data_IF_082749844128
#
_entry.id   IF_082749844128
#
_cell.length_a   1.000
_cell.length_b   1.000
_cell.length_c   1.000
_cell.angle_alpha   90.00
_cell.angle_beta   90.00
_cell.angle_gamma   90.00
#
_symmetry.space_group_name_H-M   'P 1'
#
loop_
_entity.id
_entity.type
_entity.pdbx_description
1 polymer ?
#
# COMPACT_ATOMS: atom_id res chain seq x y z
N UNK A 1 38.53 -32.56 25.58
CA UNK A 1 37.54 -32.04 24.71
C UNK A 1 37.02 -32.46 23.26
N UNK A 2 36.01 -33.62 22.68
CA UNK A 2 36.32 -34.00 21.45
C UNK A 2 35.39 -33.41 21.03
N UNK A 3 35.30 -33.62 19.33
CA UNK A 3 34.76 -33.09 18.18
C UNK A 3 33.60 -34.38 18.08
N UNK A 4 32.27 -34.17 17.30
CA UNK A 4 32.04 -35.08 16.56
C UNK A 4 30.52 -34.03 15.65
N UNK A 5 30.43 -34.23 14.46
CA UNK A 5 29.50 -33.73 13.71
C UNK A 5 28.17 -34.62 14.46
N UNK A 6 26.68 -34.01 14.39
CA UNK A 6 25.69 -34.24 14.63
C UNK A 6 25.12 -34.46 13.44
N UNK A 7 25.20 -36.18 12.56
CA UNK A 7 24.18 -36.09 11.74
C UNK A 7 22.97 -36.39 12.92
N UNK A 8 21.79 -36.01 11.70
CA UNK A 8 20.10 -36.13 12.63
C UNK A 8 19.96 -36.60 10.99
N UNK A 9 19.80 -38.38 11.47
CA UNK A 9 18.44 -38.95 10.72
C UNK A 9 17.28 -38.88 10.94
N UNK A 10 16.63 -38.42 9.80
CA UNK A 10 14.71 -38.69 9.93
C UNK A 10 14.61 -40.15 9.74
N UNK A 11 14.28 -40.88 10.85
CA UNK A 11 12.95 -42.12 10.87
C UNK A 11 11.81 -42.36 10.81
N UNK A 12 11.26 -43.06 9.58
CA UNK A 12 10.10 -42.84 9.52
C UNK A 12 9.17 -44.00 10.21
N UNK A 13 8.50 -43.30 11.26
CA UNK A 13 7.78 -44.13 12.09
C UNK A 13 6.25 -44.69 11.29
N UNK A 14 5.90 -45.93 11.25
CA UNK A 14 4.96 -46.59 10.40
C UNK A 14 4.04 -46.95 11.45
N UNK A 15 3.01 -46.21 11.77
CA UNK A 15 1.79 -46.78 12.71
C UNK A 15 0.73 -46.02 11.86
N UNK A 16 -0.35 -46.81 11.29
CA UNK A 16 -1.47 -46.35 11.00
C UNK A 16 -2.59 -46.01 12.47
N UNK A 17 -3.14 -45.24 12.65
CA UNK A 17 -4.23 -44.70 13.38
C UNK A 17 -5.08 -44.30 12.77
N UNK A 18 -6.25 -44.83 12.54
CA UNK A 18 -7.77 -45.02 11.94
C UNK A 18 -8.36 -43.59 12.62
N UNK A 19 -8.65 -42.44 11.78
CA UNK A 19 -10.03 -41.52 11.96
C UNK A 19 -10.61 -41.58 11.23
N UNK A 20 -11.87 -42.12 11.52
CA UNK A 20 -12.98 -42.29 10.49
C UNK A 20 -13.67 -40.81 10.08
N UNK A 21 -13.48 -40.62 9.19
CA UNK A 21 -14.39 -38.91 8.10
C UNK A 21 -15.78 -39.88 7.47
N UNK A 22 -16.71 -39.00 8.18
CA UNK A 22 -17.92 -39.52 7.56
C UNK A 22 -17.69 -38.93 5.80
N UNK A 23 -17.80 -39.91 4.71
CA UNK A 23 -18.23 -40.08 3.91
C UNK A 23 -19.99 -39.25 3.32
N UNK A 24 -19.42 -38.34 1.87
CA UNK A 24 -20.86 -38.08 1.74
C UNK A 24 -20.48 -38.00 0.02
N UNK A 25 -20.34 -39.34 -0.61
CA UNK A 25 -20.60 -39.31 -2.02
C UNK A 25 -20.34 -38.71 -2.97
N UNK A 26 -18.87 -39.08 -3.94
CA UNK A 26 -19.01 -38.40 -5.31
C UNK A 26 -19.99 -38.41 -6.15
N UNK A 27 -20.35 -38.15 -7.27
CA UNK A 27 -20.44 -38.29 -8.48
C UNK A 27 -20.53 -36.88 -9.16
N UNK A 28 -18.62 -37.05 -10.18
CA UNK A 28 -18.51 -36.60 -11.67
C UNK A 28 -18.56 -35.33 -11.77
N UNK A 29 -16.61 -34.48 -11.95
CA UNK A 29 -16.45 -33.93 -12.28
C UNK A 29 -16.84 -34.45 -13.84
N UNK A 30 -17.12 -33.04 -15.26
CA UNK A 30 -15.54 -33.10 -16.09
C UNK A 30 -15.59 -31.34 -16.31
N UNK A 31 -14.64 -31.42 -16.22
CA UNK A 31 -13.61 -30.32 -16.81
C UNK A 31 -14.55 -29.86 -18.30
N UNK A 32 -15.31 -28.38 -18.04
CA UNK A 32 -15.33 -27.93 -19.29
C UNK A 32 -15.47 -26.48 -18.60
N UNK A 33 -14.19 -25.69 -19.70
CA UNK A 33 -14.41 -24.36 -19.10
C UNK A 33 -15.60 -23.75 -19.94
N UNK A 34 -15.49 -22.40 -18.89
CA UNK A 34 -16.77 -21.32 -19.31
C UNK A 34 -17.77 -21.64 -18.17
N UNK A 35 -18.14 -21.48 -17.09
CA UNK A 35 -18.75 -21.17 -15.88
C UNK A 35 -18.30 -19.71 -15.97
N UNK A 36 -19.43 -18.45 -16.24
CA UNK A 36 -19.41 -17.40 -16.08
C UNK A 36 -20.44 -16.97 -15.39
N UNK A 37 -20.38 -17.19 -14.29
CA UNK A 37 -20.59 -16.73 -12.79
C UNK A 37 -20.89 -14.90 -12.44
N UNK A 38 -21.28 -14.04 -13.86
CA UNK A 38 -21.70 -12.68 -13.13
C UNK A 38 -22.37 -12.88 -12.03
N UNK A 39 -21.91 -12.64 -10.46
CA UNK A 39 -22.36 -12.71 -9.29
C UNK A 39 -21.66 -12.17 -8.18
N UNK A 40 -20.65 -10.66 -8.54
CA UNK A 40 -20.67 -9.85 -7.33
C UNK A 40 -20.75 -8.79 -7.83
N UNK A 41 -22.14 -8.22 -7.78
CA UNK A 41 -22.50 -6.98 -8.04
C UNK A 41 -22.86 -6.25 -6.36
N UNK A 42 -22.01 -6.36 -5.55
CA UNK A 42 -21.83 -5.72 -4.33
C UNK A 42 -21.68 -4.27 -4.84
N UNK A 43 -22.52 -3.01 -5.14
CA UNK A 43 -22.14 -2.12 -5.23
C UNK A 43 -21.49 -1.50 -3.52
N UNK A 44 -20.35 -1.12 -3.87
CA UNK A 44 -19.22 -0.62 -3.01
C UNK A 44 -19.47 1.06 -2.07
N UNK A 45 -20.10 0.62 -1.26
CA UNK A 45 -20.60 1.58 -0.15
C UNK A 45 -19.87 2.16 0.67
N UNK A 46 -18.96 3.37 0.94
CA UNK A 46 -18.31 3.75 2.41
C UNK A 46 -18.74 2.93 3.69
N UNK A 47 -17.61 2.10 4.32
CA UNK A 47 -17.66 1.63 5.42
C UNK A 47 -17.06 2.13 6.79
N UNK A 48 -16.48 3.92 6.59
CA UNK A 48 -16.41 4.63 7.55
C UNK A 48 -17.22 5.78 7.54
N UNK A 49 -16.70 6.99 8.46
CA UNK A 49 -17.44 8.23 8.38
C UNK A 49 -16.40 9.15 7.07
N UNK A 50 -17.31 9.69 6.12
CA UNK A 50 -16.86 10.36 4.88
C UNK A 50 -16.18 11.28 5.54
N UNK A 51 -14.86 11.70 4.41
CA UNK A 51 -14.00 12.66 4.82
C UNK A 51 -13.04 13.45 3.63
N UNK A 52 -12.57 14.37 4.04
CA UNK A 52 -11.73 14.78 2.73
C UNK A 52 -10.58 13.55 2.62
N UNK A 53 -9.98 13.78 1.22
CA UNK A 53 -9.06 12.80 0.77
C UNK A 53 -7.88 13.49 0.08
N UNK A 54 -6.62 12.85 0.37
CA UNK A 54 -5.66 13.73 -0.47
C UNK A 54 -4.41 12.40 -0.97
N UNK A 55 -4.49 12.73 -2.12
CA UNK A 55 -3.81 11.74 -2.84
C UNK A 55 -2.32 12.25 -2.92
N UNK A 56 -1.10 11.02 -2.44
CA UNK A 56 0.00 11.64 -2.81
C UNK A 56 0.94 10.93 -3.66
N UNK A 57 1.31 11.01 -4.60
CA UNK A 57 2.01 10.53 -6.05
C UNK A 57 3.09 9.74 -5.44
N UNK A 58 4.01 9.08 -6.34
CA UNK A 58 5.18 8.45 -6.22
C UNK A 58 6.45 9.25 -6.70
N UNK A 59 7.42 8.66 -7.19
CA UNK A 59 8.45 9.04 -8.25
C UNK A 59 7.64 9.59 -9.57
N UNK A 60 7.94 10.24 -10.46
CA UNK A 60 7.98 10.50 -11.68
C UNK A 60 6.77 11.97 -12.03
N UNK A 61 7.00 12.96 -11.02
CA UNK A 61 6.56 13.89 -11.57
C UNK A 61 7.68 14.85 -11.64
N UNK A 62 7.78 15.86 -12.62
CA UNK A 62 9.05 17.23 -12.87
C UNK A 62 8.93 18.08 -12.52
N UNK A 63 7.54 18.37 -12.03
CA UNK A 63 6.79 19.36 -11.46
C UNK A 63 6.19 19.66 -9.99
N UNK A 64 6.09 20.42 -9.76
CA UNK A 64 5.02 21.10 -8.33
C UNK A 64 3.93 22.64 -8.76
N UNK A 65 3.14 22.61 -7.97
CA UNK A 65 2.00 23.25 -8.11
C UNK A 65 2.10 23.29 -7.03
N UNK A 66 1.22 24.71 -6.76
CA UNK A 66 1.82 25.56 -5.20
C UNK A 66 0.42 25.11 -4.52
N UNK A 67 -0.15 24.60 -4.85
CA UNK A 67 -1.85 23.96 -4.07
C UNK A 67 -2.29 22.95 -4.65
N UNK A 68 -2.81 21.82 -3.46
CA UNK A 68 -3.81 20.74 -3.79
C UNK A 68 -4.54 21.21 -4.67
N UNK A 69 -4.83 20.28 -5.94
CA UNK A 69 -5.52 19.77 -7.06
C UNK A 69 -6.84 18.82 -7.12
N UNK A 70 -7.36 19.44 -8.19
CA UNK A 70 -8.44 18.62 -7.92
C UNK A 70 -8.47 17.10 -9.48
N UNK A 71 -7.27 17.31 -9.81
CA UNK A 71 -7.04 16.06 -10.82
C UNK A 71 -5.37 16.30 -11.01
N UNK A 72 -5.08 14.56 -10.78
CA UNK A 72 -3.27 14.80 -11.26
C UNK A 72 -3.49 13.09 -12.18
N UNK A 73 -3.19 13.46 -13.60
CA UNK A 73 -2.85 12.49 -14.21
C UNK A 73 -2.01 11.35 -14.03
N UNK A 74 -1.31 11.25 -12.93
CA UNK A 74 -0.64 9.91 -12.63
C UNK A 74 -1.50 9.26 -11.75
N UNK A 75 -3.10 9.48 -11.13
CA UNK A 75 -3.41 8.46 -10.63
C UNK A 75 -4.94 8.38 -11.55
N UNK A 76 -4.90 8.37 -13.06
CA UNK A 76 -5.77 7.77 -13.45
C UNK A 76 -7.62 8.80 -13.41
N UNK A 77 -8.50 8.32 -13.92
CA UNK A 77 -10.08 9.15 -13.43
C UNK A 77 -10.36 7.92 -12.36
N UNK A 78 -10.53 8.77 -11.08
CA UNK A 78 -11.47 8.41 -9.84
C UNK A 78 -12.51 8.50 -9.47
N UNK A 79 -13.32 9.49 -10.58
CA UNK A 79 -14.51 9.96 -10.20
C UNK A 79 -15.66 8.74 -10.47
N UNK A 80 -15.96 8.61 -8.82
CA UNK A 80 -17.32 8.34 -8.37
C UNK A 80 -17.28 6.90 -7.66
N UNK A 81 -15.85 6.21 -7.67
CA UNK A 81 -14.61 5.70 -7.41
C UNK A 81 -13.91 5.42 -5.87
N UNK A 82 -14.84 6.77 -5.32
CA UNK A 82 -14.05 7.16 -3.94
C UNK A 82 -15.23 7.37 -2.61
N UNK A 83 -16.23 6.45 -2.36
CA UNK A 83 -17.15 6.69 -1.81
C UNK A 83 -17.02 7.18 -0.43
N UNK A 84 -15.75 7.25 0.15
CA UNK A 84 -14.98 7.63 1.44
C UNK A 84 -14.74 8.83 1.71
N UNK A 85 -14.84 9.76 0.40
CA UNK A 85 -14.08 11.03 0.29
C UNK A 85 -15.00 12.05 -0.10
N UNK A 86 -15.27 13.03 0.58
CA UNK A 86 -16.21 14.20 0.51
C UNK A 86 -15.77 15.07 -0.58
N UNK A 87 -14.55 14.84 -0.41
CA UNK A 87 -13.87 15.45 -1.06
C UNK A 87 -12.49 15.21 -2.09
N UNK A 88 -12.01 14.74 -2.76
CA UNK A 88 -10.65 14.30 -3.77
C UNK A 88 -9.61 15.31 -3.87
N UNK A 89 -8.35 15.41 -3.63
CA UNK A 89 -7.38 16.16 -3.76
C UNK A 89 -5.95 15.67 -3.93
N UNK A 90 -5.09 16.47 -4.85
CA UNK A 90 -4.18 15.41 -5.34
C UNK A 90 -2.39 16.61 -4.54
N UNK A 91 -2.14 15.95 -4.19
CA UNK A 91 -0.83 16.86 -4.20
C UNK A 91 0.09 16.22 -4.86
N UNK A 92 0.61 17.41 -5.83
CA UNK A 92 1.27 17.54 -7.24
C UNK A 92 2.45 18.18 -6.49
N UNK A 93 3.67 17.60 -6.67
CA UNK A 93 5.34 17.73 -6.09
C UNK A 93 6.16 17.43 -6.91
N UNK A 94 7.37 18.29 -6.96
CA UNK A 94 8.75 17.56 -7.91
C UNK A 94 9.07 16.30 -7.33
N UNK A 95 8.54 15.43 -7.63
CA UNK A 95 9.52 14.10 -7.25
C UNK A 95 10.56 13.43 -7.90
N UNK A 96 10.64 13.97 -9.15
CA UNK A 96 11.91 13.82 -9.99
C UNK A 96 13.06 14.57 -9.42
N UNK A 97 13.28 15.43 -8.93
CA UNK A 97 14.27 16.47 -8.82
C UNK A 97 14.41 16.34 -6.97
N UNK A 98 13.70 16.15 -6.23
CA UNK A 98 13.22 15.48 -4.96
C UNK A 98 13.03 14.06 -4.63
N UNK A 99 13.71 13.47 -3.80
CA UNK A 99 13.82 11.94 -3.64
C UNK A 99 12.85 12.29 -2.22
N UNK A 100 12.58 11.00 -1.85
CA UNK A 100 11.59 10.81 -0.29
C UNK A 100 12.61 11.33 0.61
N UNK A 101 13.91 11.44 0.73
CA UNK A 101 14.82 11.88 1.66
C UNK A 101 15.04 13.19 1.68
N UNK A 102 14.56 13.87 0.97
CA UNK A 102 14.40 15.29 0.51
C UNK A 102 13.96 16.02 1.77
N UNK A 103 14.16 16.87 3.08
CA UNK A 103 13.46 17.37 4.40
C UNK A 103 12.48 18.24 3.85
N UNK A 104 12.73 19.09 2.94
CA UNK A 104 11.92 20.38 2.46
C UNK A 104 10.62 19.56 1.40
N UNK A 105 11.02 18.51 1.32
CA UNK A 105 10.32 17.82 -0.03
C UNK A 105 9.15 17.04 1.33
N UNK A 106 9.70 16.36 2.37
CA UNK A 106 8.81 15.65 3.10
C UNK A 106 7.61 16.89 3.90
N UNK A 107 8.04 17.86 4.34
CA UNK A 107 7.30 19.02 4.74
C UNK A 107 6.76 19.41 3.91
N UNK A 108 6.53 19.37 2.62
CA UNK A 108 5.80 19.94 1.54
C UNK A 108 4.57 18.97 1.65
N UNK A 109 5.08 17.65 1.75
CA UNK A 109 4.08 16.53 2.11
C UNK A 109 2.84 16.37 3.17
N UNK A 110 3.69 17.07 3.99
CA UNK A 110 2.52 17.48 5.70
C UNK A 110 2.13 18.66 5.56
N UNK A 111 2.35 19.47 4.36
CA UNK A 111 1.74 20.78 4.48
C UNK A 111 0.32 20.92 3.30
N UNK A 112 0.48 20.01 2.19
CA UNK A 112 -0.67 19.55 1.43
C UNK A 112 -1.70 18.66 1.98
N UNK A 113 -1.04 17.88 2.84
CA UNK A 113 -2.27 16.76 3.60
C UNK A 113 -2.99 17.79 4.92
N UNK A 114 -2.23 18.90 5.20
CA UNK A 114 -2.63 19.46 6.55
C UNK A 114 -4.02 20.20 6.17
N UNK A 115 -3.24 20.94 4.49
CA UNK A 115 -4.76 21.78 3.86
C UNK A 115 -5.68 21.35 3.60
N UNK A 116 -5.89 20.08 3.59
CA UNK A 116 -6.94 18.83 3.12
C UNK A 116 -8.38 19.12 3.89
N UNK A 117 -8.15 19.22 5.13
CA UNK A 117 -8.69 19.19 6.32
C UNK A 117 -8.81 20.61 7.28
N UNK A 118 -10.25 21.44 7.28
CA UNK A 118 -10.19 23.03 8.65
C UNK A 118 -9.79 21.96 9.52
N UNK A 119 -9.69 20.87 10.38
CA UNK A 119 -9.88 20.66 11.57
C UNK A 119 -8.36 20.36 12.27
N UNK A 120 -7.61 20.12 10.98
CA UNK A 120 -5.95 19.72 10.99
C UNK A 120 -5.72 21.31 12.16
N UNK A 121 -4.85 21.09 12.78
CA UNK A 121 -4.08 22.01 13.68
C UNK A 121 -2.63 22.03 13.93
N UNK A 122 -1.79 23.03 13.54
CA UNK A 122 -0.10 22.75 14.14
C UNK A 122 -0.02 22.01 12.40
N UNK A 123 0.66 20.62 13.51
CA UNK A 123 1.07 19.82 12.65
C UNK A 123 0.51 18.35 12.86
N UNK A 124 -0.97 18.95 13.53
CA UNK A 124 -1.46 17.17 13.17
C UNK A 124 -2.62 17.43 12.17
N UNK A 125 -2.70 16.27 11.24
CA UNK A 125 -3.53 16.48 9.92
C UNK A 125 -4.84 15.38 10.91
N UNK A 126 -5.78 15.85 10.90
CA UNK A 126 -7.48 14.66 11.14
C UNK A 126 -8.21 15.27 10.06
N UNK A 127 -8.93 13.80 10.56
CA UNK A 127 -10.12 13.90 9.64
C UNK A 127 -9.67 13.74 8.12
N UNK A 128 -8.84 13.11 8.00
CA UNK A 128 -8.37 13.26 6.74
C UNK A 128 -7.95 11.62 5.92
N UNK A 129 -8.58 11.26 4.85
CA UNK A 129 -8.17 10.00 4.37
C UNK A 129 -6.74 10.27 3.45
N UNK A 130 -5.68 9.81 3.47
CA UNK A 130 -4.32 9.90 2.94
C UNK A 130 -4.11 8.68 2.11
N UNK A 131 -4.18 9.12 0.68
CA UNK A 131 -3.77 7.77 -0.16
C UNK A 131 -2.40 8.15 -0.70
N UNK A 132 -1.50 7.32 -0.50
CA UNK A 132 -0.05 7.53 -0.99
C UNK A 132 0.34 6.05 -1.94
N UNK A 133 1.21 6.20 -2.56
CA UNK A 133 1.67 5.35 -3.89
C UNK A 133 3.17 5.23 -3.53
N UNK A 134 4.12 4.53 -4.18
CA UNK A 134 5.44 4.32 -3.91
C UNK A 134 6.18 5.19 -3.02
N UNK A 135 6.87 6.27 -3.30
CA UNK A 135 7.51 6.75 -2.91
C UNK A 135 7.02 7.69 -2.13
N UNK A 136 5.90 8.17 -2.29
CA UNK A 136 4.50 8.41 -1.94
C UNK A 136 4.39 8.19 -0.41
N UNK A 137 4.62 7.15 0.06
CA UNK A 137 4.56 6.21 1.35
C UNK A 137 6.14 7.05 1.79
N UNK A 138 7.21 7.16 1.74
CA UNK A 138 8.34 6.87 2.11
C UNK A 138 8.52 9.00 2.34
N UNK A 139 7.68 9.31 2.13
CA UNK A 139 7.60 11.14 1.92
C UNK A 139 7.34 11.35 3.60
N UNK A 140 5.49 10.86 3.19
CA UNK A 140 4.72 10.68 4.39
C UNK A 140 5.48 9.86 5.96
N UNK A 141 5.19 8.76 5.88
CA UNK A 141 6.41 8.07 6.99
C UNK A 141 7.55 9.23 7.34
N UNK A 142 8.26 9.21 6.61
CA UNK A 142 9.42 10.26 6.72
C UNK A 142 9.44 11.61 7.61
N UNK A 143 8.21 12.43 7.25
CA UNK A 143 8.05 13.38 8.07
C UNK A 143 7.18 13.07 9.24
N UNK A 144 6.21 12.15 9.63
CA UNK A 144 5.71 12.01 10.29
C UNK A 144 7.41 11.55 11.47
N UNK A 145 7.99 10.90 10.78
CA UNK A 145 9.02 9.87 11.70
C UNK A 145 10.06 10.82 12.30
N UNK A 146 10.18 12.07 11.97
CA UNK A 146 10.66 13.31 12.18
C UNK A 146 9.92 13.87 12.92
N UNK A 147 8.93 13.94 13.74
CA UNK A 147 8.22 14.66 14.37
C UNK A 147 7.15 16.11 13.68
N UNK A 148 7.29 16.24 12.48
CA UNK A 148 7.18 17.21 11.64
C UNK A 148 5.47 17.25 11.24
N UNK A 149 4.93 16.13 11.88
CA UNK A 149 4.12 15.78 10.76
C UNK A 149 3.60 14.69 12.16
N UNK A 150 1.92 14.49 12.28
CA UNK A 150 1.30 13.50 13.06
C UNK A 150 0.12 13.50 12.48
N UNK A 151 -0.55 12.01 12.81
CA UNK A 151 -1.69 11.76 12.62
C UNK A 151 -2.54 11.57 13.64
N UNK A 152 -3.99 12.29 13.59
CA UNK A 152 -4.57 11.80 14.61
C UNK A 152 -5.82 10.74 14.25
N UNK A 153 -6.10 10.17 15.74
CA UNK A 153 -6.86 9.10 15.28
C UNK A 153 -8.10 9.16 14.23
N UNK A 154 -8.58 10.40 14.18
CA UNK A 154 -9.36 11.02 13.18
C UNK A 154 -9.15 10.73 11.69
N UNK A 155 -7.43 10.16 11.43
CA UNK A 155 -7.28 10.34 10.12
C UNK A 155 -7.12 9.05 9.80
N UNK A 156 -7.10 8.48 8.42
CA UNK A 156 -6.87 7.34 7.90
C UNK A 156 -5.67 7.62 6.97
N UNK A 157 -4.40 6.20 6.94
CA UNK A 157 -3.65 6.25 6.34
C UNK A 157 -4.26 4.81 5.20
N UNK A 158 -3.92 4.58 3.97
CA UNK A 158 -3.70 3.96 2.62
C UNK A 158 -2.72 3.89 2.03
N UNK A 159 -1.90 3.05 2.18
CA UNK A 159 -0.86 2.81 1.38
C UNK A 159 -1.10 2.04 -0.05
N UNK A 160 -0.19 2.40 -0.68
CA UNK A 160 -0.02 1.39 -2.16
C UNK A 160 1.08 1.30 -2.84
N UNK A 161 1.36 0.36 -2.44
CA UNK A 161 2.93 -0.32 -2.69
C UNK A 161 4.11 0.69 -2.16
N UNK A 162 4.27 0.88 -0.93
CA UNK A 162 4.90 0.92 -0.31
C UNK A 162 6.23 -0.14 -0.50
N UNK A 163 7.53 0.80 -0.40
CA UNK A 163 8.62 0.13 -0.71
C UNK A 163 8.95 0.12 0.70
N UNK A 164 8.27 -0.77 1.65
CA UNK A 164 9.14 -0.26 2.94
C UNK A 164 9.38 -2.01 3.45
N UNK A 165 10.40 -2.61 3.12
CA UNK A 165 10.67 -4.02 3.16
C UNK A 165 11.97 -4.46 3.22
N UNK A 166 12.75 -4.37 4.16
CA UNK A 166 13.95 -4.20 4.68
C UNK A 166 14.54 -4.98 5.67
N UNK A 167 15.11 -6.35 5.00
CA UNK A 167 15.58 -7.16 5.52
C UNK A 167 16.88 -6.88 4.34
N UNK A 168 17.87 -6.22 4.39
CA UNK A 168 19.25 -6.02 3.91
C UNK A 168 19.23 -5.93 2.41
N UNK A 169 18.57 -6.25 1.58
CA UNK A 169 18.48 -6.64 0.08
C UNK A 169 17.85 -5.75 -0.94
N UNK A 170 17.05 -5.18 -0.43
CA UNK A 170 16.08 -4.12 -1.46
C UNK A 170 16.21 -2.55 -1.97
N UNK A 171 16.99 -2.06 -0.91
CA UNK A 171 18.04 -1.13 -1.00
C UNK A 171 18.93 -0.89 -2.54
N UNK A 172 19.36 -2.04 -2.62
CA UNK A 172 20.73 -2.16 -3.29
C UNK A 172 20.49 -2.32 -5.12
N UNK A 173 18.72 -2.36 -5.32
CA UNK A 173 18.63 -3.07 -6.97
C UNK A 173 17.71 -0.91 -7.50
N UNK A 174 17.01 -0.96 -6.01
CA UNK A 174 16.72 0.82 -6.75
C UNK A 174 17.33 1.90 -6.95
N UNK A 175 18.19 1.77 -5.81
CA UNK A 175 19.65 2.79 -6.24
C UNK A 175 20.58 2.38 -7.14
N UNK A 176 20.91 1.67 -7.69
CA UNK A 176 21.94 1.42 -8.47
C UNK A 176 21.95 2.03 -9.68
N UNK A 177 20.84 2.53 -10.08
CA UNK A 177 21.21 3.15 -11.15
C UNK A 177 20.94 4.85 -11.04
N UNK A 178 21.32 5.51 -9.72
CA UNK A 178 21.39 6.75 -10.15
C UNK A 178 22.63 7.00 -8.97
N UNK A 179 23.49 6.44 -9.02
CA UNK A 179 25.03 6.77 -8.82
C UNK A 179 25.60 7.20 -7.02
N UNK A 180 24.62 7.29 -6.47
CA UNK A 180 24.90 7.73 -4.80
C UNK A 180 25.12 7.02 -3.89
N UNK A 181 26.15 5.67 -3.64
CA UNK A 181 26.06 5.32 -2.26
C UNK A 181 27.49 5.33 -1.60
N UNK A 182 27.53 5.36 -0.71
CA UNK A 182 26.82 4.72 0.45
C UNK A 182 25.84 5.75 1.08
N UNK A 183 25.04 5.27 1.97
CA UNK A 183 24.23 6.22 3.10
C UNK A 183 24.83 6.29 4.02
N UNK A 184 24.34 7.77 5.08
CA UNK A 184 24.88 7.86 6.22
C UNK A 184 23.60 7.20 7.23
N UNK A 185 24.62 7.29 8.33
CA UNK A 185 23.51 6.40 9.76
C UNK A 185 22.53 7.33 9.67
N UNK A 186 22.22 8.21 9.73
CA UNK A 186 20.62 9.13 9.74
C UNK A 186 19.63 8.60 8.51
N UNK A 187 20.13 8.03 7.32
CA UNK A 187 19.97 7.67 6.43
C UNK A 187 18.93 5.89 7.29
N UNK A 188 20.09 5.44 7.28
CA UNK A 188 19.60 3.76 8.26
C UNK A 188 18.43 3.75 9.25
N UNK A 189 18.48 4.85 10.17
CA UNK A 189 17.78 5.51 11.35
C UNK A 189 16.11 6.17 10.69
N UNK A 190 16.15 6.90 9.62
CA UNK A 190 15.17 7.24 9.05
C UNK A 190 14.54 6.25 8.41
N UNK A 191 15.32 5.14 7.83
CA UNK A 191 14.37 3.93 7.38
C UNK A 191 13.82 2.90 8.64
N UNK A 192 14.80 2.75 9.70
CA UNK A 192 13.88 2.18 10.90
C UNK A 192 12.50 3.03 11.26
N UNK A 193 12.41 4.26 11.47
CA UNK A 193 11.26 5.12 12.16
C UNK A 193 10.47 5.07 11.60
N UNK A 194 10.54 5.64 9.74
CA UNK A 194 9.74 5.61 8.90
C UNK A 194 9.06 3.90 8.63
N UNK A 195 9.98 3.02 9.23
CA UNK A 195 8.91 1.96 8.22
C UNK A 195 8.41 1.25 9.71
N UNK A 196 8.52 1.76 11.21
CA UNK A 196 7.78 1.78 12.21
C UNK A 196 6.08 2.36 12.32
N UNK A 197 6.96 3.76 11.80
CA UNK A 197 5.81 4.46 11.38
C UNK A 197 4.57 4.60 10.76
N UNK A 198 4.91 3.70 9.35
CA UNK A 198 4.20 3.50 8.66
C UNK A 198 3.46 2.55 9.23
N UNK A 199 3.80 0.93 9.32
CA UNK A 199 3.70 -0.14 9.89
C UNK A 199 2.50 -0.17 10.86
N UNK A 200 2.71 0.87 12.31
CA UNK A 200 2.15 1.51 13.02
C UNK A 200 0.41 2.28 12.86
N UNK A 201 1.03 2.88 11.46
CA UNK A 201 -0.13 3.94 11.32
C UNK A 201 -1.02 3.59 9.71
N UNK A 202 -0.71 2.64 9.04
CA UNK A 202 -1.06 2.15 7.82
C UNK A 202 -2.86 1.42 8.44
N UNK A 203 -3.47 1.98 7.73
CA UNK A 203 -4.71 0.95 7.90
C UNK A 203 -5.21 0.28 7.14
N UNK A 204 -4.21 0.03 5.87
CA UNK A 204 -4.90 -0.55 4.92
C UNK A 204 -3.51 -0.02 3.76
N UNK A 205 -3.62 -1.46 2.92
CA UNK A 205 -2.21 -1.90 2.11
C UNK A 205 -2.35 -2.99 0.56
N UNK A 206 -2.02 -2.24 0.12
CA UNK A 206 -1.88 -3.14 -1.64
C UNK A 206 -0.71 -3.12 -1.59
N UNK A 207 0.07 -4.09 -2.08
CA UNK A 207 1.07 -4.61 -2.14
C UNK A 207 1.16 -6.01 -3.51
N UNK A 208 2.26 -6.30 -4.24
CA UNK A 208 2.37 -7.46 -5.11
C UNK A 208 3.06 -8.61 -4.27
N UNK A 209 3.97 -8.17 -3.41
CA UNK A 209 5.03 -9.32 -2.71
C UNK A 209 4.53 -10.06 -1.57
N UNK A 210 3.48 -9.29 -1.05
CA UNK A 210 3.59 -9.53 -0.01
C UNK A 210 2.32 -10.81 0.39
N UNK A 211 2.97 -12.03 0.93
CA UNK A 211 2.38 -13.66 0.53
C UNK A 211 1.26 -13.70 1.72
N UNK A 212 1.39 -12.68 2.84
CA UNK A 212 0.49 -13.09 4.17
C UNK A 212 -0.65 -11.96 3.61
N UNK A 213 -0.76 -11.36 2.52
CA UNK A 213 -1.77 -10.40 2.17
C UNK A 213 -3.04 -11.24 1.37
N UNK A 214 -4.71 -11.25 1.91
CA UNK A 214 -5.26 -11.81 1.18
C UNK A 214 -5.82 -11.47 -0.37
N UNK A 215 -5.44 -12.34 -1.40
CA UNK A 215 -5.69 -12.19 -2.67
C UNK A 215 -6.75 -11.51 -3.55
N UNK A 216 -8.06 -10.80 -2.69
CA UNK A 216 -8.92 -10.42 -3.09
C UNK A 216 -9.02 -9.07 -2.55
N UNK A 217 -9.16 -8.09 -3.61
CA UNK A 217 -10.17 -6.37 -3.56
C UNK A 217 -10.73 -6.48 -2.64
N UNK A 218 -11.41 -7.82 -1.68
CA UNK A 218 -12.46 -7.53 -0.14
C UNK A 218 -11.08 -7.25 0.96
N UNK A 219 -10.31 -7.66 0.84
CA UNK A 219 -9.05 -7.55 1.69
C UNK A 219 -8.31 -6.40 1.90
N UNK A 220 -8.88 -5.39 3.45
CA UNK A 220 -7.78 -4.69 3.25
C UNK A 220 -6.38 -4.23 3.46
N UNK A 221 -5.77 -5.72 3.66
CA UNK A 221 -4.16 -5.59 3.21
C UNK A 221 -4.51 -6.89 1.99
N UNK A 222 -3.94 -6.00 0.73
CA UNK A 222 -4.01 -6.89 -0.70
C UNK A 222 -3.17 -7.19 -1.44
N UNK A 223 -3.11 -8.09 -1.58
CA UNK A 223 -2.04 -8.91 -2.70
C UNK A 223 -2.47 -8.85 -3.64
N UNK A 224 -1.91 -7.64 -4.78
CA UNK A 224 -2.09 -7.59 -6.15
C UNK A 224 -1.17 -8.55 -7.06
N UNK A 225 -2.10 -8.77 -8.17
CA UNK A 225 -0.89 -9.49 -9.16
C UNK A 225 -0.05 -8.35 -10.40
N UNK A 226 -1.11 -7.07 -10.47
CA UNK A 226 -0.29 -5.79 -10.81
C UNK A 226 0.93 -5.36 -10.92
N UNK A 227 1.97 -4.83 -11.50
CA UNK A 227 3.18 -4.16 -11.31
C UNK A 227 2.82 -2.41 -10.87
N UNK A 228 4.38 -2.17 -10.17
CA UNK A 228 3.96 -0.61 -10.02
C UNK A 228 3.02 0.38 -10.64
N UNK A 229 3.12 0.21 -11.83
CA UNK A 229 2.85 1.40 -12.65
C UNK A 229 1.10 0.91 -12.30
N UNK A 230 0.69 -0.38 -13.11
CA UNK A 230 -1.07 -0.41 -13.14
C UNK A 230 -1.63 0.25 -12.05
N UNK A 231 -1.13 -0.39 -10.78
CA UNK A 231 -1.90 0.27 -9.26
C UNK A 231 -1.69 1.84 -9.07
N UNK A 232 -1.71 2.19 -10.12
CA UNK A 232 -2.01 3.87 -9.65
C UNK A 232 -3.15 4.34 -10.70
N UNK A 233 -4.22 3.34 -10.88
CA UNK A 233 -5.35 2.76 -11.59
C UNK A 233 -5.67 3.45 -12.69
N UNK A 234 -4.74 3.72 -13.25
CA UNK A 234 -4.98 4.14 -14.74
C UNK A 234 -5.90 3.55 -15.82
N UNK A 235 -5.43 2.24 -15.60
CA UNK A 235 -5.90 0.94 -16.47
C UNK A 235 -7.59 0.72 -15.96
N UNK A 236 -7.82 0.86 -14.73
CA UNK A 236 -9.33 0.50 -14.11
C UNK A 236 -8.73 -0.88 -13.66
N UNK A 237 -9.70 -1.79 -13.50
CA UNK A 237 -9.87 -3.03 -12.98
C UNK A 237 -10.08 -4.22 -14.48
N UNK A 238 -9.11 -4.91 -13.96
CA UNK A 238 -8.68 -6.59 -15.06
C UNK A 238 -10.04 -7.36 -14.99
N UNK A 239 -10.29 -7.80 -16.32
CA UNK A 239 -11.77 -8.52 -16.13
C UNK A 239 -11.63 -9.77 -15.88
N UNK A 240 -10.56 -10.22 -16.03
CA UNK A 240 -10.14 -11.90 -15.64
C UNK A 240 -9.83 -12.39 -14.49
N UNK A 241 -9.55 -11.11 -13.73
CA UNK A 241 -8.83 -11.63 -12.21
C UNK A 241 -8.65 -10.55 -11.31
N UNK A 242 -9.61 -11.63 -10.22
CA UNK A 242 -9.56 -11.10 -8.64
C UNK A 242 -8.59 -10.60 -8.10
N UNK A 243 -7.15 -10.90 -8.21
CA UNK A 243 -6.23 -10.35 -8.16
C UNK A 243 -5.40 -8.97 -8.64
N UNK A 244 -6.29 -8.26 -9.83
CA UNK A 244 -6.12 -7.10 -10.11
C UNK A 244 -7.01 -5.95 -10.31
N UNK A 245 -7.96 -6.07 -9.07
CA UNK A 245 -8.70 -4.85 -9.01
C UNK A 245 -8.58 -4.06 -8.10
N UNK A 246 -7.97 -3.11 -8.69
CA UNK A 246 -7.34 -1.61 -7.48
C UNK A 246 -8.30 -0.71 -7.45
N UNK A 247 -8.89 -0.10 -8.74
CA UNK A 247 -9.89 0.56 -8.38
C UNK A 247 -11.08 0.11 -7.19
N UNK A 248 -12.03 -1.20 -7.44
CA UNK A 248 -12.85 -1.67 -6.78
C UNK A 248 -12.04 -2.13 -5.60
N UNK A 249 -11.13 -2.56 -5.18
CA UNK A 249 -10.18 -2.38 -3.59
C UNK A 249 -10.01 -0.93 -3.00
N UNK A 250 -10.45 0.38 -3.57
CA UNK A 250 -10.48 1.41 -3.26
C UNK A 250 -11.46 1.41 -2.75
N UNK A 251 -12.54 0.82 -3.73
CA UNK A 251 -13.96 2.12 -3.64
C UNK A 251 -14.48 0.76 -2.59
N UNK A 252 -14.54 -0.52 -2.36
CA UNK A 252 -14.75 -1.22 -1.42
C UNK A 252 -13.96 -1.03 0.23
N UNK A 253 -12.86 -0.68 0.27
CA UNK A 253 -12.39 -0.54 1.22
C UNK A 253 -12.13 0.00 2.54
N UNK A 254 -13.00 1.00 2.65
CA UNK A 254 -13.26 2.04 3.61
C UNK A 254 -14.49 2.32 3.55
#
# INVERSE_FOLDING_TARGET
>A
MYGSDMDITVEYVNTRANISIPIATSTDLPDSEFGFTWGDDSTCSCKSTPRPCIFIHGMGVPYELPDNQDSLFYWGNLTGHTPCCTTVKYAVLDTINNTWTNHSQQHKVCNRALAVSKTSKDNVISDTIIVSHSMGNLMLAGVIASGKCSLDSSSTWVGIAAPMKGNQLSHAKMAKNSGRCPPTTALKSMSYGAQKDFQSNVSALMCSTESKFGKTWKNRFYRTKLNLYDIQFKHGDGLFSKAMMPVKWLECLL
#
